data_IF_256857722268
#
_entry.id   IF_256857722268
#
_cell.length_a   1.000
_cell.length_b   1.000
_cell.length_c   1.000
_cell.angle_alpha   90.00
_cell.angle_beta   90.00
_cell.angle_gamma   90.00
#
_symmetry.space_group_name_H-M   'P 1'
#
loop_
_entity.id
_entity.type
_entity.pdbx_description
1 polymer ?
#
# COMPACT_ATOMS: atom_id res chain seq x y z
N UNK A 1 -1.99 -23.61 0.22
CA UNK A 1 -1.92 -22.17 0.90
C UNK A 1 -2.74 -21.42 0.36
N UNK A 2 -3.46 -21.01 0.71
CA UNK A 2 -4.07 -19.65 0.27
C UNK A 2 -3.42 -18.12 -0.39
N UNK A 3 -3.62 -17.55 -1.47
CA UNK A 3 -2.60 -16.28 -1.59
C UNK A 3 -2.77 -15.71 -0.72
N UNK A 4 -3.74 -15.46 0.13
CA UNK A 4 -3.28 -14.03 1.23
C UNK A 4 -2.52 -14.96 2.40
N UNK A 5 -2.31 -16.21 2.63
CA UNK A 5 -1.82 -16.76 3.68
C UNK A 5 0.06 -17.00 3.14
N UNK A 6 -0.14 -16.75 1.90
CA UNK A 6 1.24 -16.69 1.29
C UNK A 6 2.04 -15.48 1.64
N UNK A 7 0.99 -14.07 1.37
CA UNK A 7 1.27 -12.64 1.57
C UNK A 7 1.87 -12.59 3.02
N UNK A 8 0.84 -13.15 3.92
CA UNK A 8 0.97 -12.89 5.48
C UNK A 8 2.74 -13.13 5.86
N UNK A 9 2.73 -14.51 5.27
CA UNK A 9 4.18 -15.38 5.63
C UNK A 9 5.30 -14.95 5.01
N UNK A 10 5.12 -14.18 3.68
CA UNK A 10 6.38 -13.13 3.13
C UNK A 10 6.59 -11.98 3.92
N UNK A 11 5.81 -10.94 4.69
CA UNK A 11 5.82 -9.58 5.21
C UNK A 11 5.86 -10.40 6.73
N UNK A 12 5.60 -11.53 7.39
CA UNK A 12 5.70 -11.93 8.58
C UNK A 12 7.54 -12.32 8.48
N UNK A 13 8.04 -12.94 7.55
CA UNK A 13 9.36 -13.51 6.92
C UNK A 13 10.09 -12.71 6.72
N UNK A 14 9.75 -11.79 6.42
CA UNK A 14 11.00 -10.76 5.59
C UNK A 14 10.35 -9.75 4.72
N UNK A 15 10.43 -8.39 5.73
CA UNK A 15 9.86 -7.03 4.87
C UNK A 15 10.14 -6.31 3.99
N UNK A 16 10.86 -7.18 3.18
CA UNK A 16 11.62 -6.92 1.90
C UNK A 16 10.65 -6.25 0.92
N UNK A 17 10.97 -5.56 0.09
CA UNK A 17 9.77 -5.46 -1.02
C UNK A 17 9.31 -5.91 -1.79
N UNK A 18 8.32 -6.55 -2.13
CA UNK A 18 8.28 -7.39 -3.04
C UNK A 18 8.47 -6.70 -4.68
N UNK A 19 9.24 -7.16 -5.64
CA UNK A 19 9.70 -6.82 -6.42
C UNK A 19 10.45 -5.88 -6.80
N UNK A 20 10.91 -5.24 -5.53
CA UNK A 20 11.84 -3.84 -5.56
C UNK A 20 10.76 -3.00 -5.54
N UNK A 21 11.61 -1.37 -5.44
CA UNK A 21 10.90 -0.38 -5.32
C UNK A 21 10.78 0.22 -6.60
N UNK A 22 9.86 1.52 -7.11
CA UNK A 22 9.71 2.32 -8.23
C UNK A 22 11.00 3.43 -8.37
N UNK A 23 11.76 3.31 -9.47
CA UNK A 23 12.75 4.10 -9.33
C UNK A 23 12.29 5.52 -10.50
N UNK A 24 11.12 5.42 -10.73
CA UNK A 24 10.19 6.20 -11.44
C UNK A 24 9.72 7.41 -10.65
N UNK A 25 9.85 8.54 -10.69
CA UNK A 25 8.39 9.38 -10.21
C UNK A 25 6.92 9.14 -11.16
N UNK A 26 6.57 8.83 -9.64
CA UNK A 26 4.79 8.80 -10.32
C UNK A 26 4.01 10.36 -10.24
N UNK A 27 3.79 10.87 -11.28
CA UNK A 27 3.32 11.93 -11.60
C UNK A 27 1.72 12.14 -10.99
N UNK A 28 1.88 11.94 -9.73
CA UNK A 28 0.40 12.15 -9.22
C UNK A 28 0.62 12.82 -7.88
N UNK A 29 -0.27 13.76 -7.72
CA UNK A 29 -0.12 14.88 -6.38
C UNK A 29 -1.22 14.90 -5.10
N UNK A 30 -1.72 15.16 -4.66
CA UNK A 30 -2.76 15.48 -3.63
C UNK A 30 -3.10 14.30 -2.49
N UNK A 31 -4.28 13.79 -2.19
CA UNK A 31 -4.38 12.37 -1.69
C UNK A 31 -4.89 11.36 -2.62
N UNK A 32 -3.88 10.12 -1.96
CA UNK A 32 -3.97 9.30 -2.89
C UNK A 32 -4.45 7.67 -2.11
N UNK A 33 -5.48 7.26 -2.70
CA UNK A 33 -5.68 5.91 -2.08
C UNK A 33 -4.34 4.47 -2.48
N UNK A 34 -3.41 4.32 -1.92
CA UNK A 34 -2.39 3.30 -2.20
C UNK A 34 -3.10 1.71 -1.72
N UNK A 35 -3.43 1.05 -3.23
CA UNK A 35 -4.27 -0.40 -3.02
C UNK A 35 -2.69 -1.33 -3.19
N UNK A 36 -2.94 -2.18 -1.99
CA UNK A 36 -2.21 -2.88 -1.75
C UNK A 36 -0.70 -2.44 -1.51
N UNK A 37 -1.14 -1.60 -0.29
CA UNK A 37 0.26 -0.72 -0.32
C UNK A 37 1.53 -1.71 0.32
N UNK A 38 1.51 -2.80 0.67
CA UNK A 38 2.74 -4.04 1.60
C UNK A 38 3.30 -3.28 2.63
N UNK A 39 4.72 -3.18 1.98
CA UNK A 39 5.24 -2.42 2.87
C UNK A 39 5.77 -1.16 3.00
N UNK A 40 4.91 -0.28 1.90
CA UNK A 40 5.62 1.23 1.64
C UNK A 40 6.24 1.35 0.48
N UNK A 41 6.80 0.28 -0.26
CA UNK A 41 7.49 0.23 -1.54
C UNK A 41 7.81 1.65 -1.89
N UNK A 42 6.83 2.32 -2.41
CA UNK A 42 6.35 3.11 -3.53
C UNK A 42 6.05 4.56 -2.91
N UNK A 43 5.76 4.96 -1.34
CA UNK A 43 5.58 5.91 -1.08
C UNK A 43 6.47 6.93 -1.64
N UNK A 44 7.94 6.79 -1.77
CA UNK A 44 8.64 7.61 -1.95
C UNK A 44 9.07 8.15 -3.27
N UNK A 45 8.05 7.39 -4.44
CA UNK A 45 8.18 7.53 -6.03
C UNK A 45 7.07 8.80 -6.28
N UNK A 46 6.54 9.00 -5.19
CA UNK A 46 5.69 9.83 -5.52
C UNK A 46 5.87 11.54 -4.98
N UNK A 47 5.33 12.73 -5.70
CA UNK A 47 6.45 13.87 -5.31
C UNK A 47 6.02 14.25 -3.79
N UNK A 48 6.63 15.42 -2.99
CA UNK A 48 6.01 15.57 -1.53
C UNK A 48 4.86 15.96 -1.16
N UNK A 49 4.08 16.79 -2.16
CA UNK A 49 2.85 17.04 -1.58
C UNK A 49 1.96 15.96 -1.86
N UNK A 50 2.16 14.47 -1.73
CA UNK A 50 1.06 14.15 -1.61
C UNK A 50 0.90 13.48 -0.67
N UNK A 51 -0.58 13.24 0.05
CA UNK A 51 -0.88 12.55 1.03
C UNK A 51 -1.32 11.03 0.56
N UNK A 52 -1.31 10.46 1.66
CA UNK A 52 -1.35 8.82 1.61
C UNK A 52 -2.77 8.42 2.51
N UNK A 53 -3.23 7.29 2.06
CA UNK A 53 -4.30 6.65 2.28
C UNK A 53 -3.99 5.17 2.28
N UNK A 54 -2.60 4.00 3.09
CA UNK A 54 -2.53 3.03 2.35
C UNK A 54 -3.64 2.12 2.93
N UNK A 55 -3.68 0.97 2.05
CA UNK A 55 -4.87 0.12 2.54
C UNK A 55 -4.40 -1.77 1.59
N UNK A 56 -4.20 -2.69 2.70
CA UNK A 56 -3.95 -4.17 2.16
C UNK A 56 -4.38 -4.90 3.57
N UNK A 57 -4.52 -6.28 2.32
CA UNK A 57 -5.64 -6.99 3.51
C UNK A 57 -4.75 -7.71 4.29
N UNK A 58 -3.50 -8.01 4.10
CA UNK A 58 -2.20 -8.42 5.14
C UNK A 58 -1.66 -7.24 6.04
N UNK A 59 -1.94 -7.80 7.21
CA UNK A 59 -1.62 -6.77 8.36
C UNK A 59 -0.22 -7.34 8.88
N UNK A 60 0.93 -8.14 8.64
CA UNK A 60 1.89 -8.31 8.46
C UNK A 60 2.79 -7.16 7.68
N UNK A 61 1.96 -7.01 6.81
CA UNK A 61 2.67 -5.93 5.47
C UNK A 61 2.01 -4.49 6.17
N UNK A 62 1.06 -4.47 6.91
CA UNK A 62 0.71 -2.97 7.67
C UNK A 62 1.60 -2.48 8.30
N UNK A 63 1.52 -3.80 9.48
CA UNK A 63 3.02 -3.44 10.81
C UNK A 63 4.57 -3.33 9.87
N UNK A 64 4.45 -3.83 9.00
CA UNK A 64 6.14 -3.59 8.25
C UNK A 64 6.07 -2.00 7.81
N UNK A 65 4.72 -1.27 7.28
CA UNK A 65 4.68 -0.38 6.55
C UNK A 65 4.90 1.29 7.47
N UNK A 66 3.73 0.64 8.56
CA UNK A 66 4.17 1.86 9.41
C UNK A 66 5.37 1.90 10.31
N UNK A 67 5.98 0.69 10.53
CA UNK A 67 7.29 0.74 11.04
C UNK A 67 8.45 2.03 10.56
N UNK A 68 8.06 2.03 8.83
CA UNK A 68 8.93 2.91 8.09
C UNK A 68 8.31 4.30 7.72
N UNK A 69 6.45 4.22 7.82
CA UNK A 69 6.38 5.54 7.54
C UNK A 69 4.70 5.64 8.16
N UNK A 70 4.68 7.20 8.68
CA UNK A 70 3.67 7.63 9.51
C UNK A 70 2.47 8.67 8.88
N UNK A 71 1.66 6.99 7.81
CA UNK A 71 0.57 7.23 7.12
C UNK A 71 -0.95 6.51 8.01
N UNK A 72 -1.65 7.55 7.50
CA UNK A 72 -3.04 6.54 7.83
C UNK A 72 -2.99 5.08 7.40
N UNK A 73 -3.40 4.38 7.55
CA UNK A 73 -3.31 2.38 7.07
C UNK A 73 -4.40 1.62 7.32
N UNK A 74 -5.32 0.89 6.75
CA UNK A 74 -6.27 0.24 6.46
C UNK A 74 -6.26 -0.72 6.24
N UNK A 75 -6.70 -1.69 7.11
CA UNK A 75 -6.98 -3.09 7.05
C UNK A 75 -7.95 -3.70 6.12
N UNK A 76 -8.24 -3.97 4.87
CA UNK A 76 -8.96 -4.35 4.02
C UNK A 76 -9.00 -5.08 2.93
N UNK A 77 -9.72 -5.70 2.10
CA UNK A 77 -10.03 -6.30 1.01
C UNK A 77 -10.39 -5.66 -0.11
N UNK A 78 -9.30 -5.15 -1.32
CA UNK A 78 -9.26 -4.17 -2.41
C UNK A 78 -10.38 -4.91 -3.20
N UNK A 79 -11.38 -5.94 -3.15
CA UNK A 79 -12.25 -6.10 -3.48
C UNK A 79 -13.81 -6.31 -2.87
N UNK A 80 -13.47 -5.47 -1.92
CA UNK A 80 -14.84 -4.98 -1.12
C UNK A 80 -14.64 -3.92 -0.15
N UNK A 81 -14.33 -2.50 -1.03
CA UNK A 81 -13.61 -1.34 -0.37
C UNK A 81 -14.60 -0.59 0.58
N UNK A 82 -14.07 -0.09 1.75
CA UNK A 82 -15.10 0.21 2.84
C UNK A 82 -15.37 1.62 2.51
N UNK A 83 -15.48 2.37 1.41
CA UNK A 83 -15.90 3.64 1.33
C UNK A 83 -16.67 3.80 0.03
N UNK A 84 -17.46 5.08 0.89
CA UNK A 84 -18.52 5.13 -0.52
C UNK A 84 -17.66 5.66 -2.15
N UNK A 85 -18.60 5.26 -3.24
CA UNK A 85 -18.00 5.70 -4.43
C UNK A 85 -17.45 7.07 -4.53
N UNK A 86 -16.50 7.45 -5.41
CA UNK A 86 -15.98 8.79 -5.87
C UNK A 86 -15.25 9.23 -4.34
N UNK A 87 -14.92 8.54 -3.44
CA UNK A 87 -13.99 9.02 -2.09
C UNK A 87 -12.79 9.51 -2.36
N UNK A 88 -12.29 8.82 -3.69
CA UNK A 88 -11.15 8.88 -3.62
C UNK A 88 -10.88 9.86 -4.60
N UNK A 89 -10.16 10.93 -4.85
CA UNK A 89 -9.51 11.66 -6.68
C UNK A 89 -8.70 11.01 -7.23
N UNK A 90 -7.76 10.34 -6.30
CA UNK A 90 -6.58 9.60 -6.79
C UNK A 90 -6.32 7.99 -6.39
N UNK A 91 -6.01 7.45 -7.00
CA UNK A 91 -6.08 5.95 -6.90
C UNK A 91 -4.54 5.08 -7.23
N UNK A 92 -4.19 4.58 -6.95
CA UNK A 92 -2.44 3.75 -7.34
C UNK A 92 -2.17 2.40 -6.73
N UNK A 93 -2.31 1.81 -7.77
CA UNK A 93 -1.89 0.41 -7.40
C UNK A 93 -0.54 -0.15 -8.20
N UNK A 94 -0.08 -1.44 -7.32
CA UNK A 94 1.27 -2.17 -7.88
C UNK A 94 1.41 -3.73 -7.49
N UNK A 95 1.28 -4.44 -8.82
CA UNK A 95 1.11 -5.81 -8.58
C UNK A 95 0.21 -6.29 -7.54
N UNK A 96 -1.31 -6.03 -7.12
CA UNK A 96 -2.00 -6.41 -6.80
C UNK A 96 -2.86 -7.34 -7.03
#
# INVERSE_FOLDING_TARGET
>A
MNSRQSWDLLYQRDGRPWKGSCDEVIPMNGLVLELGIGNGKNLTAFPADTSFIGLDFSRPALLACASRHEIPLLQADIAALPFPDQTFPNVAASHV
#
